data_IF_965964643258
#
_entry.id   IF_965964643258
#
_cell.length_a   1.000
_cell.length_b   1.000
_cell.length_c   1.000
_cell.angle_alpha   90.00
_cell.angle_beta   90.00
_cell.angle_gamma   90.00
#
_symmetry.space_group_name_H-M   'P 1'
#
loop_
_entity.id
_entity.type
_entity.pdbx_description
1 polymer ?
#
# COMPACT_ATOMS: atom_id res chain seq x y z
N UNK A 1 -8.70 -39.66 -33.48
CA UNK A 1 -8.94 -38.59 -33.62
C UNK A 1 -7.28 -37.58 -33.49
N UNK A 2 -6.26 -37.07 -33.22
CA UNK A 2 -4.48 -36.61 -33.12
C UNK A 2 -4.82 -35.22 -32.62
N UNK A 3 -4.65 -34.87 -31.63
CA UNK A 3 -4.34 -34.06 -30.99
C UNK A 3 -2.88 -33.00 -31.52
N UNK A 4 -2.90 -32.03 -32.37
CA UNK A 4 -2.20 -31.32 -32.88
C UNK A 4 -1.51 -30.62 -31.51
N UNK A 5 -0.38 -29.99 -30.61
CA UNK A 5 -0.33 -29.41 -29.64
C UNK A 5 1.13 -28.33 -30.52
N UNK A 6 -0.04 -26.93 -30.46
CA UNK A 6 1.05 -25.68 -30.68
C UNK A 6 1.59 -25.35 -29.43
N UNK A 7 3.51 -25.24 -29.69
CA UNK A 7 3.91 -24.42 -28.75
C UNK A 7 4.28 -22.80 -29.02
N UNK A 8 3.34 -22.15 -28.68
CA UNK A 8 3.49 -21.11 -28.80
C UNK A 8 4.68 -20.33 -27.82
N UNK A 9 5.94 -19.69 -28.78
CA UNK A 9 6.76 -19.09 -28.61
C UNK A 9 6.85 -17.52 -27.55
N UNK A 10 7.04 -17.40 -26.80
CA UNK A 10 7.21 -15.83 -26.42
C UNK A 10 8.52 -15.46 -26.69
N UNK A 11 9.00 -14.55 -27.61
CA UNK A 11 9.97 -14.20 -27.53
C UNK A 11 9.81 -12.87 -28.21
N UNK A 12 10.78 -11.85 -27.52
CA UNK A 12 10.71 -10.23 -28.07
C UNK A 12 10.00 -9.78 -27.89
N UNK A 13 10.38 -8.68 -26.42
CA UNK A 13 9.70 -7.32 -26.26
C UNK A 13 9.99 -7.00 -25.10
N UNK A 14 11.01 -6.80 -25.47
CA UNK A 14 12.54 -6.27 -24.66
C UNK A 14 13.47 -4.75 -25.20
N UNK A 15 13.48 -5.23 -26.61
CA UNK A 15 14.50 -4.38 -27.26
C UNK A 15 14.22 -3.26 -27.60
N UNK A 16 12.29 -2.74 -27.53
CA UNK A 16 12.60 -1.44 -27.77
C UNK A 16 12.23 -0.46 -27.13
N UNK A 17 12.45 -0.78 -25.28
CA UNK A 17 12.29 0.39 -24.27
C UNK A 17 13.90 1.04 -24.13
N UNK A 18 14.94 -0.24 -24.84
CA UNK A 18 16.54 0.75 -24.76
C UNK A 18 16.41 2.03 -25.28
N UNK A 19 15.78 2.34 -26.26
CA UNK A 19 16.02 3.67 -27.35
C UNK A 19 15.75 4.91 -27.08
N UNK A 20 14.84 4.85 -25.88
CA UNK A 20 14.36 5.96 -25.37
C UNK A 20 14.54 6.68 -24.38
N UNK A 21 15.85 5.54 -23.48
CA UNK A 21 16.41 6.28 -22.47
C UNK A 21 17.85 6.94 -22.64
N UNK A 22 18.64 6.47 -23.35
CA UNK A 22 19.83 7.27 -23.84
C UNK A 22 19.79 9.09 -24.34
N UNK A 23 18.71 9.16 -24.79
CA UNK A 23 18.38 10.51 -25.44
C UNK A 23 18.18 12.09 -24.75
N UNK A 24 17.56 11.44 -22.88
CA UNK A 24 17.37 12.16 -22.05
C UNK A 24 18.62 12.51 -20.95
N UNK A 25 19.70 12.40 -21.15
CA UNK A 25 20.74 12.44 -20.21
C UNK A 25 21.65 13.59 -21.06
N UNK A 26 21.62 14.38 -21.58
CA UNK A 26 22.50 14.97 -22.58
C UNK A 26 22.19 16.76 -21.95
N UNK A 27 21.47 16.79 -21.45
CA UNK A 27 21.02 18.27 -21.01
C UNK A 27 21.17 18.81 -19.15
N UNK A 28 22.23 18.46 -18.74
CA UNK A 28 22.35 18.48 -16.93
C UNK A 28 24.08 18.89 -16.39
N UNK A 29 24.61 19.78 -17.55
CA UNK A 29 25.59 20.20 -16.97
C UNK A 29 25.72 21.46 -17.13
N UNK A 30 26.02 22.38 -16.31
CA UNK A 30 25.99 23.47 -16.41
C UNK A 30 26.20 24.08 -15.05
N UNK A 31 27.22 24.67 -14.52
CA UNK A 31 27.75 25.08 -13.38
C UNK A 31 27.05 25.54 -12.62
N UNK A 32 27.58 25.69 -11.05
CA UNK A 32 27.68 26.83 -10.17
C UNK A 32 28.79 26.39 -9.15
N UNK A 33 29.79 27.21 -9.29
CA UNK A 33 30.89 26.93 -8.11
C UNK A 33 30.29 28.29 -7.43
N UNK A 34 30.61 28.65 -6.00
CA UNK A 34 30.96 29.63 -5.32
C UNK A 34 31.12 28.95 -4.08
N UNK A 35 31.88 28.98 -3.16
CA UNK A 35 32.90 30.11 -2.94
C UNK A 35 31.95 30.78 -1.99
N UNK A 36 32.67 30.45 -0.93
CA UNK A 36 32.34 31.54 0.57
C UNK A 36 32.94 30.85 1.77
N UNK A 37 34.24 30.97 2.23
CA UNK A 37 34.66 31.05 3.76
C UNK A 37 34.19 32.01 4.85
N UNK A 38 34.50 31.32 6.30
CA UNK A 38 34.55 32.38 7.17
C UNK A 38 32.94 32.35 7.68
N UNK A 39 32.67 31.67 9.05
CA UNK A 39 33.45 32.39 9.97
C UNK A 39 34.01 31.72 11.76
N UNK A 40 34.75 31.92 12.42
CA UNK A 40 35.01 31.54 14.01
C UNK A 40 34.39 31.67 14.75
N UNK A 41 33.76 31.06 16.01
CA UNK A 41 33.87 30.96 16.92
C UNK A 41 31.83 31.44 17.77
N UNK A 42 31.98 30.68 18.73
CA UNK A 42 32.01 31.05 20.21
C UNK A 42 31.85 30.20 21.39
N UNK A 43 33.04 30.09 22.15
CA UNK A 43 32.96 28.98 23.36
C UNK A 43 31.97 29.59 24.50
N UNK A 44 31.14 29.14 25.03
CA UNK A 44 30.49 29.88 26.32
C UNK A 44 30.25 28.62 27.29
N UNK A 45 31.33 29.16 27.88
CA UNK A 45 31.07 28.31 29.93
C UNK A 45 30.38 29.04 30.63
N UNK A 46 29.28 28.62 30.85
CA UNK A 46 28.46 29.03 31.99
C UNK A 46 28.25 27.89 32.92
N UNK A 47 28.42 28.16 34.19
CA UNK A 47 28.76 27.79 35.93
C UNK A 47 27.20 28.21 36.25
N UNK A 48 26.47 27.25 37.39
CA UNK A 48 25.39 27.43 38.41
C UNK A 48 23.91 27.49 37.95
N UNK A 49 23.44 26.76 38.55
CA UNK A 49 22.37 26.74 39.89
C UNK A 49 21.53 25.69 39.76
N UNK A 50 21.94 24.91 41.24
CA UNK A 50 21.05 23.64 41.17
C UNK A 50 19.66 24.46 42.18
N UNK A 51 18.80 23.67 41.63
CA UNK A 51 17.56 24.44 42.18
C UNK A 51 16.61 22.75 42.12
N UNK A 52 16.98 22.21 43.14
CA UNK A 52 16.40 20.76 43.65
C UNK A 52 14.81 21.33 43.71
N UNK A 53 14.11 20.93 42.92
CA UNK A 53 11.99 20.77 43.12
C UNK A 53 12.19 19.68 43.38
N UNK A 54 12.08 19.15 44.71
CA UNK A 54 10.52 17.69 44.67
C UNK A 54 9.64 18.20 43.88
N UNK A 55 8.94 17.32 43.04
CA UNK A 55 7.89 17.35 42.81
C UNK A 55 7.67 16.20 43.22
N UNK A 56 6.98 15.90 43.82
CA UNK A 56 6.03 14.95 44.15
C UNK A 56 5.11 14.84 43.64
N UNK A 57 4.64 13.71 42.93
CA UNK A 57 3.57 13.02 42.22
C UNK A 57 3.35 12.38 40.94
N UNK A 58 2.73 11.17 41.35
CA UNK A 58 2.16 10.22 40.68
C UNK A 58 2.41 9.74 39.55
N UNK A 59 2.85 8.35 39.24
CA UNK A 59 3.04 8.02 38.39
C UNK A 59 2.00 7.74 36.98
N UNK A 60 1.61 8.55 36.11
CA UNK A 60 1.22 8.01 34.35
C UNK A 60 2.23 6.94 34.33
N UNK A 61 2.03 5.65 34.97
CA UNK A 61 2.88 4.21 34.23
C UNK A 61 2.24 4.62 32.36
N UNK A 62 3.25 5.04 32.26
CA UNK A 62 2.84 5.55 30.44
C UNK A 62 3.60 3.86 30.05
N UNK A 63 2.23 3.28 29.87
CA UNK A 63 1.98 1.83 29.15
C UNK A 63 2.82 1.81 28.25
N UNK A 64 3.93 1.87 27.66
CA UNK A 64 5.31 1.33 26.31
C UNK A 64 4.46 0.18 26.11
N UNK A 65 3.61 0.70 24.90
CA UNK A 65 2.34 -0.16 24.06
C UNK A 65 3.56 -0.50 23.52
N UNK A 66 3.88 -2.21 23.40
CA UNK A 66 5.16 -2.89 22.76
C UNK A 66 4.69 -2.53 21.44
N UNK A 67 5.08 -1.57 20.36
CA UNK A 67 4.59 -1.37 19.20
C UNK A 67 5.84 -2.07 18.50
N UNK A 68 6.01 -3.49 18.35
CA UNK A 68 6.69 -4.51 17.61
C UNK A 68 6.51 -4.34 16.06
N UNK A 69 7.38 -4.41 15.15
CA UNK A 69 7.11 -4.82 13.69
C UNK A 69 6.85 -5.96 13.33
N UNK A 70 6.30 -6.11 12.56
CA UNK A 70 5.12 -7.41 12.19
C UNK A 70 5.95 -8.24 11.88
N UNK A 71 5.97 -9.00 12.45
CA UNK A 71 6.65 -10.91 12.43
C UNK A 71 5.76 -11.74 10.97
N UNK A 72 6.23 -12.32 10.52
CA UNK A 72 5.88 -13.44 9.77
C UNK A 72 5.27 -14.23 10.65
N UNK A 73 3.71 -14.70 10.17
CA UNK A 73 2.88 -15.20 10.93
C UNK A 73 1.64 -15.57 10.64
N UNK A 74 0.91 -16.12 11.69
CA UNK A 74 -0.69 -16.73 11.46
C UNK A 74 -0.85 -15.64 12.92
N UNK A 75 -1.87 -14.57 12.25
CA UNK A 75 -2.97 -13.69 13.11
C UNK A 75 -4.27 -13.93 13.14
N UNK A 76 -4.77 -13.69 14.08
CA UNK A 76 -6.14 -13.38 14.38
C UNK A 76 -6.70 -11.59 14.88
N UNK A 77 -7.95 -11.47 13.96
CA UNK A 77 -8.02 -9.97 13.91
C UNK A 77 -9.02 -9.97 14.97
N UNK A 78 -9.80 -8.51 15.03
CA UNK A 78 -10.74 -8.65 15.66
C UNK A 78 -12.20 -9.11 15.77
N UNK A 79 -12.46 -9.60 14.41
CA UNK A 79 -13.33 -10.06 13.73
C UNK A 79 -13.30 -11.84 13.88
N UNK A 80 -11.85 -12.27 14.44
CA UNK A 80 -11.81 -13.91 14.90
C UNK A 80 -11.86 -14.59 13.52
N UNK A 81 -11.63 -13.48 12.14
CA UNK A 81 -10.81 -14.16 10.72
C UNK A 81 -9.29 -14.13 11.11
N UNK A 82 -8.71 -15.33 10.40
CA UNK A 82 -6.96 -15.59 10.32
C UNK A 82 -7.05 -14.81 9.27
N UNK A 83 -5.37 -14.66 9.37
CA UNK A 83 -4.47 -13.77 8.32
C UNK A 83 -3.64 -14.36 8.77
N UNK A 84 -2.79 -14.57 7.30
CA UNK A 84 -1.40 -14.56 7.44
C UNK A 84 -0.49 -13.55 6.81
N UNK A 85 0.54 -13.88 7.81
CA UNK A 85 1.73 -12.24 7.56
C UNK A 85 2.82 -12.60 6.90
N UNK A 86 3.23 -12.77 5.79
CA UNK A 86 4.67 -13.19 4.78
C UNK A 86 5.62 -11.71 4.41
N UNK A 87 6.64 -12.23 4.58
CA UNK A 87 7.88 -11.19 3.88
C UNK A 87 7.83 -11.62 2.22
N UNK A 88 8.05 -10.31 1.62
CA UNK A 88 8.08 -10.71 0.47
C UNK A 88 9.27 -10.17 0.14
N UNK A 89 9.53 -9.84 -1.48
CA UNK A 89 11.06 -9.28 -1.50
C UNK A 89 10.59 -7.99 -0.92
N UNK A 90 12.33 -7.17 -0.80
CA UNK A 90 12.46 -6.32 -0.22
C UNK A 90 11.81 -6.12 1.00
N UNK A 91 11.26 -4.78 0.97
CA UNK A 91 10.33 -4.41 1.85
C UNK A 91 8.59 -4.60 1.69
N UNK A 92 8.69 -5.77 0.82
CA UNK A 92 7.31 -6.44 0.91
C UNK A 92 6.66 -7.04 1.52
N UNK A 93 5.11 -6.62 2.55
CA UNK A 93 4.69 -7.89 3.10
C UNK A 93 3.50 -8.32 2.47
N UNK A 94 3.14 -8.92 2.52
CA UNK A 94 1.68 -10.02 1.34
C UNK A 94 0.98 -10.32 2.90
N UNK A 95 -0.29 -9.93 2.35
CA UNK A 95 -1.15 -10.28 3.93
C UNK A 95 -2.10 -11.12 3.01
N UNK A 96 -2.62 -12.48 3.56
CA UNK A 96 -3.24 -12.95 3.13
C UNK A 96 -4.39 -13.47 3.89
N UNK A 97 -5.52 -13.72 3.60
CA UNK A 97 -6.76 -14.00 3.83
C UNK A 97 -7.31 -15.09 3.08
N UNK A 98 -8.23 -16.25 3.25
CA UNK A 98 -8.25 -17.35 2.16
C UNK A 98 -7.57 -16.92 1.21
N UNK A 99 -8.56 -17.13 0.17
CA UNK A 99 -7.50 -17.33 -1.45
C UNK A 99 -6.96 -16.42 -2.02
N UNK A 100 -7.18 -15.53 -0.96
CA UNK A 100 -6.80 -13.43 -1.47
C UNK A 100 -5.61 -13.09 -0.48
N UNK A 101 -4.42 -13.17 -1.40
CA UNK A 101 -2.88 -11.88 -1.32
C UNK A 101 -3.32 -10.84 -2.01
N UNK A 102 -3.11 -9.61 -0.71
CA UNK A 102 -3.05 -8.07 -0.78
C UNK A 102 -1.42 -8.10 -0.32
N UNK A 103 -0.41 -6.90 -1.44
CA UNK A 103 0.98 -6.92 -1.26
C UNK A 103 0.79 -5.58 -0.36
N UNK A 104 1.79 -5.33 -0.15
CA UNK A 104 2.15 -3.47 0.68
C UNK A 104 3.46 -3.51 1.01
N UNK A 105 3.86 -2.22 0.76
CA UNK A 105 5.62 -1.85 0.75
C UNK A 105 5.47 -0.45 2.38
N UNK A 106 3.82 -0.94 2.92
CA UNK A 106 3.69 0.16 4.46
C UNK A 106 4.47 -0.17 5.11
N UNK A 107 5.22 0.67 6.11
CA UNK A 107 5.57 0.07 7.40
C UNK A 107 4.00 -0.36 8.31
N UNK A 108 4.63 -2.19 8.38
CA UNK A 108 3.44 -1.89 9.21
C UNK A 108 4.17 -2.60 11.13
N UNK A 109 2.98 -2.11 11.94
CA UNK A 109 3.73 -2.77 13.68
C UNK A 109 1.89 -3.14 13.89
N UNK A 110 2.72 -4.60 14.67
CA UNK A 110 1.38 -4.95 15.26
C UNK A 110 1.43 -4.90 17.20
N UNK A 111 -0.04 -4.84 17.28
CA UNK A 111 -0.05 -4.83 19.16
C UNK A 111 -1.43 -5.60 19.51
N UNK A 112 -0.59 -6.56 20.51
CA UNK A 112 -1.31 -7.55 21.26
C UNK A 112 -2.33 -7.15 22.14
N UNK A 113 -3.50 -7.44 21.74
CA UNK A 113 -4.76 -7.35 22.59
C UNK A 113 -6.03 -8.10 23.17
N UNK A 114 -6.06 -8.66 24.23
CA UNK A 114 -6.67 -9.82 24.82
C UNK A 114 -6.91 -10.94 23.86
N UNK A 115 -5.43 -11.73 23.27
CA UNK A 115 -5.36 -12.67 22.92
C UNK A 115 -5.91 -12.21 21.15
N UNK A 116 -6.38 -11.04 20.63
CA UNK A 116 -6.20 -10.70 19.36
C UNK A 116 -5.08 -9.64 18.82
N UNK A 117 -4.63 -10.13 17.61
CA UNK A 117 -3.50 -8.96 16.73
C UNK A 117 -4.25 -8.01 16.21
N UNK A 118 -3.98 -6.54 16.52
CA UNK A 118 -4.06 -5.33 16.10
C UNK A 118 -3.12 -4.92 15.31
N UNK A 119 -3.19 -5.06 13.99
CA UNK A 119 -2.21 -4.76 12.66
C UNK A 119 -2.75 -3.01 12.28
N UNK A 120 -1.42 -2.76 12.51
CA UNK A 120 -1.37 -0.99 11.97
C UNK A 120 -0.39 -1.02 10.84
N UNK A 121 -0.74 0.15 9.82
CA UNK A 121 0.21 1.08 9.02
C UNK A 121 0.46 2.16 9.44
N UNK A 122 1.62 2.53 9.38
CA UNK A 122 2.02 3.62 9.31
C UNK A 122 2.37 4.68 8.23
N UNK A 123 1.21 6.10 8.12
CA UNK A 123 1.01 6.79 7.19
C UNK A 123 2.08 7.54 6.96
N UNK A 124 1.79 8.08 5.86
CA UNK A 124 3.64 9.53 5.41
C UNK A 124 3.24 10.41 6.44
N UNK A 125 1.85 11.02 7.18
CA UNK A 125 1.79 11.98 7.62
C UNK A 125 2.34 11.97 9.29
N UNK A 126 2.39 10.29 9.53
CA UNK A 126 3.04 10.27 10.97
C UNK A 126 1.94 9.22 11.80
N UNK A 127 0.52 9.42 11.08
CA UNK A 127 -0.39 9.02 11.87
C UNK A 127 -0.35 7.67 11.44
N UNK A 128 -0.86 6.62 12.70
CA UNK A 128 -1.00 5.26 12.30
C UNK A 128 -3.13 4.78 12.04
N UNK A 129 -2.83 3.97 11.02
CA UNK A 129 -4.37 3.52 10.32
C UNK A 129 -4.25 2.06 10.60
N UNK A 130 -5.54 1.53 11.49
CA UNK A 130 -6.00 0.19 11.57
C UNK A 130 -6.27 -0.68 10.20
N UNK A 131 -5.30 -2.02 10.10
CA UNK A 131 -6.50 -2.88 9.15
C UNK A 131 -6.98 -3.81 9.39
N UNK A 132 -7.91 -3.27 9.63
CA UNK A 132 -9.81 -3.81 10.50
C UNK A 132 -9.66 -5.06 9.32
N UNK A 133 -10.26 -4.36 8.32
CA UNK A 133 -10.99 -5.16 7.13
C UNK A 133 -9.58 -6.05 6.84
N UNK A 134 -10.21 -7.34 6.27
CA UNK A 134 -9.31 -8.09 5.46
C UNK A 134 -9.09 -8.41 4.04
N UNK A 135 -8.09 -8.93 3.33
CA UNK A 135 -8.08 -8.76 1.84
C UNK A 135 -9.45 -9.15 1.42
N UNK A 136 -9.41 -10.69 2.07
CA UNK A 136 -10.57 -11.50 1.25
C UNK A 136 -11.89 -10.33 0.84
N UNK A 137 -12.10 -10.14 2.45
CA UNK A 137 -13.89 -8.79 2.50
C UNK A 137 -13.53 -7.58 1.68
N UNK A 138 -12.38 -6.81 1.76
CA UNK A 138 -12.11 -6.20 0.42
C UNK A 138 -12.33 -6.25 -0.66
N UNK A 139 -12.04 -7.55 -1.09
CA UNK A 139 -11.43 -8.16 -2.99
C UNK A 139 -13.28 -8.42 -2.99
N UNK A 140 -14.08 -8.90 -2.11
CA UNK A 140 -15.66 -8.89 -1.96
C UNK A 140 -16.14 -8.03 -2.28
N UNK A 141 -16.29 -6.78 -1.46
CA UNK A 141 -16.42 -5.49 -1.40
C UNK A 141 -16.44 -4.68 -2.87
N UNK A 142 -15.18 -5.09 -3.09
CA UNK A 142 -14.60 -4.20 -4.50
C UNK A 142 -15.42 -4.64 -5.58
N UNK A 143 -15.65 -6.42 -6.25
CA UNK A 143 -15.72 -7.06 -7.02
C UNK A 143 -17.19 -6.75 -7.02
N UNK A 144 -18.08 -6.66 -5.62
CA UNK A 144 -19.48 -6.65 -5.98
C UNK A 144 -19.82 -4.63 -6.31
N UNK A 145 -19.14 -4.35 -6.49
CA UNK A 145 -19.26 -2.69 -6.11
C UNK A 145 -18.86 -2.30 -7.85
N UNK A 146 -17.41 -3.16 -8.44
CA UNK A 146 -17.61 -2.64 -9.75
C UNK A 146 -18.17 -3.73 -10.62
N UNK A 147 -19.06 -4.75 -10.30
CA UNK A 147 -19.61 -5.61 -11.07
C UNK A 147 -18.87 -6.75 -11.83
N UNK A 148 -17.74 -6.78 -11.19
CA UNK A 148 -16.71 -7.92 -11.88
C UNK A 148 -16.34 -9.06 -11.53
N UNK A 149 -15.71 -10.12 -12.07
CA UNK A 149 -15.29 -11.16 -10.70
C UNK A 149 -13.71 -11.41 -11.04
N UNK A 150 -12.64 -11.91 -10.19
CA UNK A 150 -11.35 -12.09 -9.82
C UNK A 150 -11.03 -13.29 -10.96
N UNK A 151 -11.39 -13.32 -11.88
CA UNK A 151 -11.20 -14.24 -13.18
C UNK A 151 -9.59 -13.73 -13.90
N UNK A 152 -8.64 -14.07 -13.32
CA UNK A 152 -7.57 -13.62 -13.64
C UNK A 152 -6.31 -12.85 -13.55
N UNK A 153 -6.07 -11.89 -13.84
CA UNK A 153 -5.41 -11.03 -13.85
C UNK A 153 -5.78 -9.85 -12.22
N UNK A 154 -5.48 -10.39 -10.99
CA UNK A 154 -6.18 -9.68 -10.01
C UNK A 154 -5.16 -9.33 -9.23
N UNK A 155 -4.98 -7.80 -8.93
CA UNK A 155 -3.88 -7.17 -8.28
C UNK A 155 -4.20 -6.65 -7.09
N UNK A 156 -4.19 -6.95 -5.85
CA UNK A 156 -4.89 -6.34 -4.26
C UNK A 156 -3.38 -5.76 -3.36
N UNK A 157 -3.78 -4.71 -3.64
CA UNK A 157 -2.09 -3.54 -2.82
C UNK A 157 -3.09 -2.71 -1.55
N UNK A 158 -2.45 -2.99 -0.58
CA UNK A 158 -2.84 -2.16 0.69
C UNK A 158 -1.89 -0.72 0.76
N UNK A 159 -2.18 0.56 0.61
CA UNK A 159 -1.43 1.68 0.41
C UNK A 159 -2.26 2.76 0.70
N UNK A 160 -1.57 3.37 0.75
CA UNK A 160 -1.82 5.29 1.09
C UNK A 160 -2.55 5.50 -0.02
N UNK A 161 -4.11 6.45 -0.04
CA UNK A 161 -4.88 7.48 -0.27
C UNK A 161 -4.76 7.98 -0.02
N UNK A 162 -5.67 9.36 -0.57
CA UNK A 162 -5.96 10.70 -0.11
C UNK A 162 -4.57 11.97 -0.24
N UNK A 163 -4.42 12.87 0.22
CA UNK A 163 -3.99 14.12 0.01
C UNK A 163 -3.07 14.81 1.66
N UNK A 164 -2.38 15.52 2.04
CA UNK A 164 -2.58 16.29 3.07
C UNK A 164 -2.61 15.26 4.35
N UNK A 165 -3.55 16.02 4.95
CA UNK A 165 -4.30 15.38 6.32
C UNK A 165 -5.34 14.32 6.27
N UNK A 166 -5.59 14.56 4.96
CA UNK A 166 -7.11 13.28 4.84
C UNK A 166 -6.40 11.76 4.52
N UNK A 167 -5.14 11.27 4.26
CA UNK A 167 -4.30 10.21 3.86
C UNK A 167 -5.21 9.29 4.77
N UNK A 168 -5.06 7.91 3.98
CA UNK A 168 -6.16 6.78 4.68
C UNK A 168 -5.25 5.35 4.17
N UNK A 169 -5.22 4.47 5.22
CA UNK A 169 -5.16 3.11 4.55
C UNK A 169 -6.36 2.74 3.61
N UNK A 170 -6.02 1.85 2.55
CA UNK A 170 -6.82 1.71 1.53
C UNK A 170 -6.01 0.37 0.70
N UNK A 171 -7.29 -0.77 0.68
CA UNK A 171 -7.24 -1.62 -0.36
C UNK A 171 -7.27 -0.95 -2.09
N UNK A 172 -6.30 -1.24 -2.85
CA UNK A 172 -6.52 -0.63 -4.17
C UNK A 172 -6.58 -2.34 -4.81
N UNK A 173 -7.78 -2.06 -5.12
CA UNK A 173 -8.04 -3.74 -6.42
C UNK A 173 -8.52 -3.22 -7.30
N UNK A 174 -7.72 -3.70 -8.74
CA UNK A 174 -7.75 -3.77 -9.80
C UNK A 174 -7.79 -4.96 -10.66
N UNK A 175 -8.62 -5.21 -11.42
CA UNK A 175 -9.18 -6.67 -12.04
C UNK A 175 -9.65 -5.79 -13.68
N UNK A 176 -9.50 -7.46 -14.58
CA UNK A 176 -10.62 -6.98 -16.13
C UNK A 176 -12.16 -7.21 -15.75
N UNK A 177 -12.72 -6.43 -16.80
CA UNK A 177 -14.27 -6.90 -16.75
C UNK A 177 -14.63 -6.96 -18.27
N UNK A 178 -15.39 -8.23 -18.53
CA UNK A 178 -15.74 -8.20 -20.08
C UNK A 178 -16.61 -7.03 -20.32
N UNK A 179 -16.39 -6.20 -21.45
CA UNK A 179 -17.38 -5.55 -21.83
C UNK A 179 -17.84 -5.67 -23.17
N UNK A 180 -18.88 -5.50 -23.93
CA UNK A 180 -19.25 -5.10 -25.53
C UNK A 180 -19.58 -3.28 -25.84
N UNK A 181 -18.38 -3.11 -26.18
CA UNK A 181 -18.50 -1.82 -26.84
C UNK A 181 -19.62 -1.68 -28.25
N UNK A 182 -20.46 -1.06 -28.10
CA UNK A 182 -21.71 -1.11 -29.13
C UNK A 182 -22.71 -2.29 -28.94
N UNK A 183 -22.79 -3.07 -28.36
CA UNK A 183 -23.17 -4.47 -27.89
C UNK A 183 -22.60 -5.49 -29.29
N UNK A 184 -21.52 -5.11 -30.05
CA UNK A 184 -20.93 -6.00 -31.21
C UNK A 184 -19.50 -6.53 -30.89
N UNK A 185 -19.04 -6.12 -30.30
CA UNK A 185 -17.49 -6.04 -29.76
C UNK A 185 -16.93 -6.57 -28.96
N UNK A 186 -17.03 -7.43 -28.31
CA UNK A 186 -16.09 -7.99 -26.92
C UNK A 186 -15.11 -7.95 -26.54
N UNK A 187 -14.64 -6.73 -25.68
CA UNK A 187 -13.45 -6.62 -25.15
C UNK A 187 -13.02 -6.82 -23.33
N UNK A 188 -11.71 -6.64 -22.81
CA UNK A 188 -11.72 -6.41 -21.61
C UNK A 188 -11.33 -4.70 -21.33
N UNK A 189 -12.39 -4.25 -19.99
CA UNK A 189 -12.23 -2.82 -19.31
C UNK A 189 -10.86 -3.51 -17.98
N UNK A 190 -9.94 -2.48 -18.11
CA UNK A 190 -9.83 -1.99 -16.49
C UNK A 190 -10.80 -1.59 -15.80
N UNK A 191 -11.18 -2.10 -14.87
CA UNK A 191 -11.57 -1.45 -13.33
C UNK A 191 -11.06 -1.68 -12.27
N UNK A 192 -11.15 -0.83 -11.25
CA UNK A 192 -10.51 -0.50 -10.50
C UNK A 192 -11.43 0.18 -9.11
N UNK A 193 -11.03 -0.62 -7.90
CA UNK A 193 -11.75 0.05 -6.67
C UNK A 193 -10.91 0.22 -5.53
N UNK A 194 -11.07 1.42 -4.79
CA UNK A 194 -10.53 1.49 -3.21
C UNK A 194 -11.18 1.41 -2.06
N UNK A 195 -10.99 0.39 -1.37
CA UNK A 195 -11.46 0.04 -0.21
C UNK A 195 -10.79 0.67 1.00
N UNK A 196 -11.53 1.53 2.17
CA UNK A 196 -11.39 2.23 3.26
C UNK A 196 -10.36 0.19 4.30
N UNK A 197 -9.31 0.19 4.47
CA UNK A 197 -9.06 -0.86 5.49
C UNK A 197 -9.40 -1.31 7.14
N UNK A 198 -10.17 0.51 7.78
CA UNK A 198 -10.68 0.42 8.52
C UNK A 198 -12.01 0.03 8.60
N UNK A 199 -12.52 1.26 7.76
CA UNK A 199 -14.56 0.54 7.39
C UNK A 199 -14.95 -0.10 6.69
N UNK A 200 -14.12 -0.51 5.48
CA UNK A 200 -14.89 -1.46 4.46
C UNK A 200 -15.68 -0.82 3.49
N UNK A 201 -15.32 0.49 3.25
CA UNK A 201 -16.50 1.44 2.19
C UNK A 201 -15.18 1.49 1.66
N UNK A 202 -16.39 1.72 0.72
CA UNK A 202 -16.29 2.50 -1.26
C UNK A 202 -15.42 3.80 -0.92
N UNK A 203 -14.38 4.00 -1.17
CA UNK A 203 -13.54 5.28 -0.80
C UNK A 203 -13.87 6.07 -2.81
N UNK A 204 -13.44 5.06 -3.60
CA UNK A 204 -12.89 5.18 -4.93
C UNK A 204 -13.27 4.34 -5.87
N UNK A 205 -14.38 4.09 -7.18
CA UNK A 205 -14.20 3.86 -8.05
C UNK A 205 -13.52 3.94 -9.66
N UNK A 206 -12.95 3.64 -10.24
CA UNK A 206 -12.84 4.08 -11.44
C UNK A 206 -12.69 2.86 -12.84
N UNK A 207 -13.37 3.55 -13.65
CA UNK A 207 -13.44 2.45 -14.95
C UNK A 207 -13.09 3.25 -15.97
N UNK A 208 -12.35 2.33 -17.21
CA UNK A 208 -11.95 3.64 -18.33
C UNK A 208 -13.16 4.56 -18.81
N UNK A 209 -12.66 5.28 -19.38
CA UNK A 209 -13.47 6.77 -20.21
C UNK A 209 -14.36 6.28 -21.07
N UNK A 210 -14.10 4.87 -21.91
CA UNK A 210 -14.84 4.59 -22.81
C UNK A 210 -16.08 3.25 -22.35
N UNK A 211 -16.00 3.43 -20.73
CA UNK A 211 -17.07 2.23 -20.21
C UNK A 211 -18.55 2.86 -20.48
N UNK A 212 -18.73 4.27 -20.40
CA UNK A 212 -20.28 4.68 -21.17
C UNK A 212 -20.72 4.29 -22.32
N UNK A 213 -19.93 3.79 -23.30
CA UNK A 213 -20.37 3.26 -24.68
C UNK A 213 -20.04 1.94 -24.56
N UNK A 214 -20.52 1.29 -23.79
CA UNK A 214 -20.19 -0.54 -23.08
C UNK A 214 -21.49 -1.04 -22.84
N UNK A 215 -22.31 -1.81 -23.34
CA UNK A 215 -23.39 -2.73 -22.74
C UNK A 215 -22.90 -3.59 -21.69
N UNK A 216 -22.83 -3.55 -20.10
CA UNK A 216 -22.84 -5.15 -20.03
C UNK A 216 -23.44 -6.35 -20.35
#
# INVERSE_FOLDING_TARGET
>A
MKFIRMKGGKKTMKKIFLFLFVSLMAMSLVLAANGSAGTTGQQGTGNGTQTNTETQNQGEESQLQNQVQVQTGTYMNQAGKQMQVQAGEGNEVKLQSGNVEAKTTMAMTQEQVQNRTKLQVKLSNGMNAEVKVMPDTASETALARLGAKCEGECTIELKEVGTGNQVKAAYEIKTQKQARVLGLFKTQMQVQAQINAETGEVIKTQKSWWAFLASE
#
